data_IF_773063018079
#
_entry.id   IF_773063018079
#
_cell.length_a   1.000
_cell.length_b   1.000
_cell.length_c   1.000
_cell.angle_alpha   90.00
_cell.angle_beta   90.00
_cell.angle_gamma   90.00
#
_symmetry.space_group_name_H-M   'P 1'
#
loop_
_entity.id
_entity.type
_entity.pdbx_description
1 polymer ?
#
# COMPACT_ATOMS: atom_id res chain seq x y z
N UNK A 1 -12.98 -26.11 -12.27
CA UNK A 1 -12.71 -26.90 -10.57
C UNK A 1 -12.97 -25.71 -10.22
N UNK A 2 -13.24 -25.97 -8.59
CA UNK A 2 -13.07 -24.58 -7.94
C UNK A 2 -11.79 -24.16 -7.65
N UNK A 3 -11.47 -23.00 -8.04
CA UNK A 3 -10.07 -22.28 -7.13
C UNK A 3 -10.20 -21.96 -5.91
N UNK A 4 -8.51 -22.46 -5.54
CA UNK A 4 -8.56 -22.69 -4.16
C UNK A 4 -7.43 -21.67 -3.47
N UNK A 5 -7.32 -20.56 -3.55
CA UNK A 5 -6.29 -19.81 -2.24
C UNK A 5 -5.60 -20.04 -1.63
N UNK A 6 -4.17 -19.75 -1.06
CA UNK A 6 -4.08 -19.83 0.12
C UNK A 6 -4.17 -18.51 0.89
N UNK A 7 -4.82 -18.10 1.88
CA UNK A 7 -5.36 -16.98 2.60
C UNK A 7 -3.87 -16.70 3.80
N UNK A 8 -3.41 -15.75 3.82
CA UNK A 8 -2.08 -14.79 4.64
C UNK A 8 -2.81 -15.38 6.03
N UNK A 9 -4.04 -14.38 6.23
CA UNK A 9 -4.40 -14.22 7.60
C UNK A 9 -5.06 -16.18 8.19
N UNK A 10 -5.50 -16.80 7.85
CA UNK A 10 -5.80 -18.10 8.32
C UNK A 10 -4.28 -18.79 8.12
N UNK A 11 -3.41 -18.92 7.34
CA UNK A 11 -2.27 -19.70 6.79
C UNK A 11 -2.98 -21.10 5.79
N UNK A 12 -4.07 -20.91 5.46
CA UNK A 12 -4.82 -22.33 5.15
C UNK A 12 -4.85 -22.35 3.16
N UNK A 13 -4.82 -23.02 2.62
CA UNK A 13 -5.48 -23.26 1.51
C UNK A 13 -7.41 -23.18 1.66
N UNK A 14 -8.06 -22.08 1.27
CA UNK A 14 -9.29 -22.09 0.82
C UNK A 14 -10.02 -21.65 -0.31
N UNK A 15 -11.16 -22.18 -0.70
CA UNK A 15 -11.89 -21.98 -2.27
C UNK A 15 -12.18 -20.22 -1.96
N UNK A 16 -11.83 -20.18 -3.17
CA UNK A 16 -12.07 -18.66 -3.64
C UNK A 16 -13.51 -18.67 -3.78
N UNK A 17 -14.13 -17.48 -3.56
CA UNK A 17 -15.88 -17.32 -3.44
C UNK A 17 -15.75 -15.90 -3.89
N UNK A 18 -16.28 -15.33 -5.02
CA UNK A 18 -15.95 -13.83 -5.03
C UNK A 18 -17.23 -13.25 -4.36
N UNK A 19 -17.10 -11.91 -3.63
CA UNK A 19 -18.10 -11.22 -3.15
C UNK A 19 -19.47 -10.75 -3.80
N UNK A 20 -18.82 -11.06 -5.14
CA UNK A 20 -19.68 -10.01 -5.98
C UNK A 20 -19.90 -10.37 -7.37
N UNK A 21 -20.11 -10.16 -8.31
CA UNK A 21 -20.32 -10.07 -9.97
C UNK A 21 -18.99 -9.88 -10.64
N UNK A 22 -18.23 -8.79 -10.17
CA UNK A 22 -16.99 -8.49 -10.36
C UNK A 22 -16.31 -8.81 -9.10
N UNK A 23 -14.88 -9.75 -9.47
CA UNK A 23 -13.72 -9.72 -8.67
C UNK A 23 -12.72 -8.78 -8.16
N UNK A 24 -12.99 -7.80 -7.22
CA UNK A 24 -11.80 -6.73 -7.37
C UNK A 24 -10.67 -7.38 -6.45
N UNK A 25 -9.39 -7.06 -7.24
CA UNK A 25 -8.36 -7.76 -7.07
C UNK A 25 -7.38 -6.15 -7.05
N UNK A 26 -6.61 -6.15 -5.83
CA UNK A 26 -5.67 -5.46 -6.32
C UNK A 26 -4.27 -5.71 -5.44
N UNK A 27 -3.26 -5.41 -6.03
CA UNK A 27 -1.95 -6.07 -6.64
C UNK A 27 -0.56 -4.56 -5.79
N UNK A 28 -0.30 -4.51 -4.73
CA UNK A 28 0.73 -3.87 -4.87
C UNK A 28 1.76 -3.29 -5.68
N UNK A 29 1.68 -2.65 -6.05
CA UNK A 29 2.99 -2.16 -7.15
C UNK A 29 4.24 -2.11 -6.80
N UNK A 30 5.01 -0.85 -7.53
CA UNK A 30 6.53 -0.36 -7.26
C UNK A 30 6.35 0.46 -6.73
N UNK A 31 7.46 0.78 -5.90
CA UNK A 31 8.52 1.95 -5.70
C UNK A 31 9.30 2.72 -6.94
N UNK A 32 8.97 3.39 -7.59
CA UNK A 32 9.66 3.34 -9.09
C UNK A 32 10.76 4.62 -9.20
N UNK A 33 11.84 3.59 -8.21
CA UNK A 33 13.38 4.38 -8.30
C UNK A 33 14.28 4.26 -8.71
N UNK A 34 14.17 2.89 -9.37
CA UNK A 34 15.00 2.02 -9.72
C UNK A 34 14.43 1.13 -10.90
N UNK A 35 15.15 0.14 -12.39
CA UNK A 35 14.96 -0.92 -12.94
C UNK A 35 14.52 -1.97 -12.07
N UNK A 36 13.31 -2.01 -12.78
CA UNK A 36 12.62 -3.65 -12.31
C UNK A 36 13.33 -4.69 -12.63
N UNK A 37 13.21 -6.46 -11.62
CA UNK A 37 13.93 -7.00 -11.78
C UNK A 37 13.44 -8.24 -11.96
N UNK A 38 13.52 -9.35 -11.76
CA UNK A 38 13.03 -10.57 -11.56
C UNK A 38 11.91 -10.86 -10.37
N UNK A 39 12.30 -10.48 -9.37
CA UNK A 39 12.04 -10.40 -8.13
C UNK A 39 10.47 -9.80 -8.44
N UNK A 40 10.40 -8.71 -9.50
CA UNK A 40 8.91 -8.12 -9.78
C UNK A 40 8.41 -8.71 -10.72
N UNK A 41 8.48 -8.69 -11.86
CA UNK A 41 8.22 -10.26 -12.46
C UNK A 41 7.41 -11.41 -12.44
N UNK A 42 8.10 -12.42 -10.83
CA UNK A 42 7.46 -12.79 -10.29
C UNK A 42 5.72 -12.60 -10.17
N UNK A 43 5.77 -11.78 -9.02
CA UNK A 43 5.01 -11.20 -8.71
C UNK A 43 3.80 -10.76 -9.42
N UNK A 44 3.99 -9.94 -10.96
CA UNK A 44 3.48 -9.65 -11.85
C UNK A 44 2.78 -11.05 -12.86
N UNK A 45 3.51 -11.44 -13.00
CA UNK A 45 3.41 -13.10 -13.31
C UNK A 45 2.27 -14.23 -13.03
N UNK A 46 2.17 -14.03 -11.25
CA UNK A 46 1.08 -14.28 -10.86
C UNK A 46 -0.07 -13.54 -10.18
N UNK A 47 -0.11 -12.35 -10.59
CA UNK A 47 -1.34 -11.40 -10.83
C UNK A 47 -1.80 -11.82 -12.21
N UNK A 48 -0.67 -11.91 -13.38
CA UNK A 48 -1.92 -11.71 -14.69
C UNK A 48 -2.29 -13.50 -14.65
N UNK A 49 -1.31 -14.43 -14.34
CA UNK A 49 -2.19 -15.97 -14.30
C UNK A 49 -3.55 -16.07 -13.58
N UNK A 50 -3.74 -15.26 -12.68
CA UNK A 50 -4.71 -15.29 -11.48
C UNK A 50 -5.93 -14.39 -12.24
N UNK A 51 -5.47 -13.24 -12.92
CA UNK A 51 -6.74 -12.76 -13.60
C UNK A 51 -7.08 -13.26 -14.44
N UNK A 52 -5.97 -13.51 -16.06
CA UNK A 52 -6.72 -14.60 -16.49
C UNK A 52 -7.30 -15.80 -16.48
N UNK A 53 -6.83 -16.62 -15.06
CA UNK A 53 -7.85 -17.62 -14.90
C UNK A 53 -8.96 -17.24 -14.64
N UNK A 54 -9.32 -16.31 -13.73
CA UNK A 54 -10.64 -15.37 -12.99
C UNK A 54 -11.26 -15.08 -13.76
N UNK A 55 -11.07 -14.74 -15.36
CA UNK A 55 -11.41 -14.35 -16.73
C UNK A 55 -11.95 -15.54 -17.14
N UNK A 56 -10.95 -16.80 -17.17
CA UNK A 56 -11.72 -17.72 -17.90
C UNK A 56 -12.64 -18.70 -17.50
N UNK A 57 -12.67 -18.62 -15.82
CA UNK A 57 -14.00 -19.27 -15.40
C UNK A 57 -15.00 -17.90 -15.24
N UNK A 58 -15.37 -17.01 -16.01
CA UNK A 58 -16.16 -16.87 -16.28
C UNK A 58 -16.30 -15.14 -15.24
N UNK A 59 -15.32 -14.73 -14.31
CA UNK A 59 -15.40 -13.69 -13.81
C UNK A 59 -15.42 -12.39 -14.82
N UNK A 60 -16.03 -10.89 -14.01
CA UNK A 60 -15.29 -10.07 -14.52
C UNK A 60 -14.78 -9.65 -13.57
N UNK A 61 -12.91 -9.00 -13.62
CA UNK A 61 -11.79 -9.25 -13.07
C UNK A 61 -11.40 -7.44 -12.93
N UNK A 62 -11.86 -6.03 -11.80
CA UNK A 62 -11.39 -5.10 -11.46
C UNK A 62 -10.23 -5.68 -11.00
N UNK A 63 -9.08 -5.36 -11.71
CA UNK A 63 -7.50 -5.49 -11.44
C UNK A 63 -7.19 -4.02 -11.52
N UNK A 64 -6.60 -3.23 -9.99
CA UNK A 64 -5.62 -2.41 -9.78
C UNK A 64 -4.52 -2.63 -9.46
N UNK A 65 -3.66 -1.76 -9.82
CA UNK A 65 -1.90 -2.03 -9.33
C UNK A 65 -0.87 -0.22 -9.14
N UNK A 66 -1.34 0.03 -7.82
CA UNK A 66 -0.60 0.86 -7.67
C UNK A 66 0.88 1.30 -8.29
N UNK A 67 1.40 2.89 -8.41
CA UNK A 67 2.50 3.26 -8.72
C UNK A 67 2.83 3.99 -6.70
N UNK A 68 4.35 3.64 -6.51
CA UNK A 68 4.40 4.93 -5.23
C UNK A 68 6.02 5.50 -6.29
N UNK A 69 5.20 6.66 -6.48
CA UNK A 69 5.91 7.72 -6.87
C UNK A 69 6.24 8.66 -5.96
N UNK A 70 6.33 8.84 -5.06
CA UNK A 70 6.74 9.22 -3.44
C UNK A 70 7.30 8.49 -2.61
N UNK A 71 8.73 8.84 -2.71
CA UNK A 71 9.53 7.91 -1.47
C UNK A 71 10.88 8.22 -1.26
N UNK A 72 11.43 8.49 -0.25
CA UNK A 72 12.87 8.79 0.10
C UNK A 72 13.51 8.27 -1.17
N UNK A 73 13.63 7.18 -1.93
CA UNK A 73 14.67 6.44 -3.03
C UNK A 73 14.35 7.25 -4.00
N UNK A 74 13.25 7.88 -4.74
CA UNK A 74 12.91 8.61 -5.65
C UNK A 74 13.65 9.91 -5.30
N UNK A 75 13.34 10.62 -4.05
CA UNK A 75 13.64 11.94 -4.12
C UNK A 75 15.51 11.47 -3.76
N UNK A 76 16.03 10.15 -3.61
CA UNK A 76 17.59 10.28 -3.34
C UNK A 76 18.45 10.22 -5.32
N UNK A 77 17.24 10.01 -6.21
CA UNK A 77 17.62 10.10 -7.68
C UNK A 77 17.34 11.20 -8.21
N UNK A 78 16.98 12.59 -7.58
CA UNK A 78 16.70 13.73 -8.40
C UNK A 78 17.63 14.59 -8.15
N UNK A 79 18.43 14.61 -9.76
CA UNK A 79 19.33 15.15 -10.04
C UNK A 79 20.91 14.44 -10.60
N UNK A 80 20.53 13.05 -10.63
CA UNK A 80 21.29 12.08 -10.87
C UNK A 80 21.40 12.04 -12.45
N UNK A 81 20.32 12.66 -13.14
CA UNK A 81 20.65 12.76 -14.69
C UNK A 81 19.74 14.25 -15.05
N UNK A 82 20.33 14.63 -16.28
CA UNK A 82 19.92 16.02 -16.28
C UNK A 82 18.64 16.30 -16.81
N UNK A 83 17.81 15.63 -16.68
CA UNK A 83 16.73 14.73 -16.91
C UNK A 83 15.34 14.87 -15.77
N UNK A 84 16.26 14.87 -14.78
CA UNK A 84 15.73 13.95 -13.36
C UNK A 84 16.28 15.28 -12.98
N UNK A 85 15.10 16.35 -12.89
CA UNK A 85 14.83 17.62 -12.25
C UNK A 85 14.25 17.46 -11.19
N UNK A 86 13.01 16.44 -10.97
CA UNK A 86 12.07 16.58 -9.75
C UNK A 86 11.44 14.95 -9.40
N UNK A 87 11.33 14.78 -8.45
CA UNK A 87 10.74 12.91 -8.28
C UNK A 87 9.60 13.04 -9.48
N UNK A 88 9.09 13.71 -9.87
CA UNK A 88 8.16 13.48 -10.90
C UNK A 88 8.57 12.86 -12.07
N UNK A 89 9.92 13.10 -12.37
CA UNK A 89 11.07 13.12 -13.38
C UNK A 89 11.20 11.69 -13.56
N UNK A 90 12.23 11.43 -11.71
CA UNK A 90 12.25 10.00 -11.80
C UNK A 90 11.15 8.93 -11.92
N UNK A 91 10.03 9.72 -11.44
CA UNK A 91 9.04 8.37 -10.91
C UNK A 91 8.19 8.16 -12.80
N UNK A 92 8.31 9.21 -13.36
CA UNK A 92 8.20 8.95 -15.12
C UNK A 92 8.53 8.02 -15.86
N UNK A 93 10.26 8.25 -15.03
CA UNK A 93 10.86 7.13 -15.97
C UNK A 93 11.24 6.12 -15.98
N UNK A 94 10.99 5.27 -14.61
CA UNK A 94 10.83 4.16 -13.92
C UNK A 94 9.58 3.66 -14.68
N UNK A 95 8.69 4.42 -13.87
CA UNK A 95 7.06 3.73 -14.19
C UNK A 95 7.27 3.53 -15.81
N UNK A 96 7.56 4.37 -17.31
CA UNK A 96 7.53 3.88 -18.33
C UNK A 96 8.26 2.77 -18.32
N UNK A 97 9.35 2.44 -17.62
CA UNK A 97 10.36 1.36 -17.84
C UNK A 97 9.71 0.20 -17.24
N UNK A 98 8.71 0.16 -16.12
CA UNK A 98 7.84 -0.59 -16.02
C UNK A 98 6.53 -1.58 -16.31
N UNK A 99 6.26 -0.32 -17.37
CA UNK A 99 5.30 -0.77 -17.56
C UNK A 99 5.60 -1.50 -19.52
N UNK A 100 7.03 -0.89 -19.80
CA UNK A 100 7.55 -1.56 -20.82
C UNK A 100 7.79 -3.06 -20.63
N UNK A 101 8.16 -3.41 -19.27
CA UNK A 101 8.93 -4.65 -18.99
C UNK A 101 7.70 -5.28 -19.11
N UNK A 102 6.38 -4.89 -18.47
CA UNK A 102 5.11 -6.09 -18.23
C UNK A 102 4.79 -5.67 -19.72
N UNK A 103 4.46 -5.30 -20.86
CA UNK A 103 4.40 -5.45 -21.98
C UNK A 103 4.91 -6.37 -22.23
N UNK A 104 6.43 -6.37 -22.81
CA UNK A 104 7.31 -7.47 -23.12
C UNK A 104 6.78 -8.80 -22.75
N UNK A 105 6.50 -8.84 -21.37
CA UNK A 105 6.15 -9.82 -20.65
C UNK A 105 5.29 -10.87 -21.24
N UNK A 106 4.25 -9.86 -21.79
CA UNK A 106 2.69 -10.43 -22.32
C UNK A 106 1.85 -10.36 -21.31
N UNK A 107 1.82 -9.43 -19.89
CA UNK A 107 1.14 -9.11 -18.81
C UNK A 107 0.22 -8.23 -19.33
N UNK A 108 -0.99 -8.60 -18.50
CA UNK A 108 -2.28 -8.42 -18.86
C UNK A 108 -2.05 -6.76 -18.28
N UNK A 109 -2.61 -5.58 -18.46
CA UNK A 109 -2.92 -4.54 -18.16
C UNK A 109 -3.55 -4.32 -16.99
N UNK A 110 -3.26 -3.89 -15.85
CA UNK A 110 -4.67 -3.46 -14.66
C UNK A 110 -5.13 -2.26 -15.23
N UNK A 111 -6.60 -2.71 -14.73
CA UNK A 111 -7.46 -1.93 -15.12
C UNK A 111 -7.29 0.06 -15.35
N UNK A 112 -6.60 0.29 -13.74
CA UNK A 112 -5.78 1.38 -13.52
C UNK A 112 -4.54 1.24 -13.00
N UNK A 113 -3.58 2.47 -12.63
CA UNK A 113 -2.40 2.60 -12.14
C UNK A 113 -2.35 3.56 -11.42
N UNK A 114 -3.19 3.64 -10.13
CA UNK A 114 -3.42 4.56 -9.37
C UNK A 114 -1.60 5.35 -8.67
N UNK A 115 -1.59 6.61 -8.77
CA UNK A 115 -0.39 7.22 -8.11
C UNK A 115 -0.26 7.86 -6.73
N UNK A 116 0.51 8.02 -6.22
CA UNK A 116 0.74 8.40 -4.79
C UNK A 116 0.29 10.00 -4.93
N UNK A 117 1.00 10.67 -5.66
CA UNK A 117 1.02 11.97 -5.78
C UNK A 117 -0.09 12.50 -6.35
N UNK A 118 -1.06 11.51 -7.19
CA UNK A 118 -2.45 11.88 -7.69
C UNK A 118 -3.53 11.78 -6.24
N UNK A 119 -3.21 10.95 -5.36
CA UNK A 119 -4.39 10.84 -4.35
C UNK A 119 -4.18 11.21 -3.19
N UNK A 120 -3.01 12.19 -2.74
CA UNK A 120 -2.71 13.02 -1.66
C UNK A 120 -4.05 13.63 -0.63
N UNK A 121 -5.39 13.74 -1.26
CA UNK A 121 -6.36 14.52 -0.76
C UNK A 121 -6.92 13.03 -0.51
N UNK A 122 -7.12 11.71 -0.69
CA UNK A 122 -8.02 10.91 -0.48
C UNK A 122 -7.29 9.98 0.82
N UNK A 123 -5.85 10.28 0.62
CA UNK A 123 -4.83 9.92 2.18
C UNK A 123 -5.18 10.58 2.92
N UNK A 124 -5.40 12.31 2.97
CA UNK A 124 -5.86 12.98 4.00
C UNK A 124 -7.06 12.80 4.76
N UNK A 125 -7.94 12.54 3.91
CA UNK A 125 -9.04 12.34 4.38
C UNK A 125 -9.25 10.84 5.49
N UNK A 126 -8.82 10.11 4.08
CA UNK A 126 -8.64 9.01 5.47
C UNK A 126 -7.84 8.76 6.60
N UNK A 127 -6.55 9.53 6.56
CA UNK A 127 -5.93 9.92 8.14
C UNK A 127 -6.93 10.56 9.24
N UNK A 128 -7.41 11.55 8.53
CA UNK A 128 -8.65 12.16 9.44
C UNK A 128 -9.59 11.48 10.15
N UNK A 129 -9.72 10.70 9.37
CA UNK A 129 -11.29 9.38 9.45
C UNK A 129 -10.68 8.38 10.47
N UNK A 130 -9.28 7.85 10.57
CA UNK A 130 -8.79 7.67 11.46
C UNK A 130 -8.67 7.90 13.02
N UNK A 131 -7.95 9.75 12.55
CA UNK A 131 -7.73 10.32 13.99
C UNK A 131 -9.20 10.27 14.67
N UNK A 132 -10.29 10.38 14.15
CA UNK A 132 -12.25 10.81 14.17
C UNK A 132 -12.31 9.39 15.01
N UNK A 133 -12.19 8.40 14.45
CA UNK A 133 -12.34 7.02 15.18
C UNK A 133 -11.44 6.88 16.20
N UNK A 134 -10.39 7.34 16.45
CA UNK A 134 -9.55 6.99 17.73
C UNK A 134 -8.15 5.93 17.23
N UNK A 135 -8.29 5.55 15.83
CA UNK A 135 -6.85 4.97 15.99
C UNK A 135 -5.90 5.52 14.86
N UNK A 136 -5.42 6.78 15.20
CA UNK A 136 -4.41 7.92 14.97
C UNK A 136 -4.30 9.23 15.62
N UNK A 137 -2.95 9.61 16.38
CA UNK A 137 -2.40 10.68 16.49
C UNK A 137 -1.73 11.36 16.22
N UNK A 138 -2.23 13.19 16.32
CA UNK A 138 -1.12 13.76 15.80
C UNK A 138 -0.17 13.90 16.81
N UNK A 139 1.23 14.35 16.31
CA UNK A 139 2.34 14.68 17.21
C UNK A 139 3.29 15.36 16.60
N UNK A 140 3.75 16.28 16.85
CA UNK A 140 4.93 17.34 16.00
C UNK A 140 4.68 17.60 14.86
N UNK A 141 3.79 17.60 13.96
CA UNK A 141 2.95 17.70 12.98
C UNK A 141 2.58 16.27 11.97
N UNK A 142 3.43 15.50 12.36
CA UNK A 142 3.05 14.40 11.94
C UNK A 142 2.07 13.18 12.84
N UNK A 143 1.60 12.44 11.70
CA UNK A 143 0.45 11.32 12.19
C UNK A 143 0.61 10.02 12.52
N UNK A 144 0.05 9.30 13.52
CA UNK A 144 0.85 7.93 13.60
C UNK A 144 -0.06 7.16 13.86
N UNK A 145 -0.40 5.99 13.27
CA UNK A 145 -1.54 5.23 13.32
C UNK A 145 -1.16 4.24 14.77
N UNK A 146 -1.87 4.34 15.80
CA UNK A 146 -1.84 3.30 17.37
C UNK A 146 -2.19 2.06 17.42
N UNK A 147 -0.87 1.36 16.91
CA UNK A 147 -1.39 -0.26 16.78
C UNK A 147 -2.34 -0.66 17.96
N UNK A 148 -2.09 -0.15 19.26
CA UNK A 148 -2.26 -0.10 20.48
C UNK A 148 -4.05 -0.07 20.65
N UNK A 149 -4.45 1.04 19.82
CA UNK A 149 -6.07 1.12 19.49
C UNK A 149 -6.58 -0.31 18.83
N UNK A 150 -5.97 -0.90 17.80
CA UNK A 150 -6.56 -1.90 17.18
C UNK A 150 -6.39 -3.43 17.64
N UNK A 151 -7.52 -3.51 18.20
CA UNK A 151 -6.90 -4.92 18.74
C UNK A 151 -6.62 -6.37 17.99
N UNK A 152 -7.28 -5.73 16.62
CA UNK A 152 -6.60 -6.79 15.99
C UNK A 152 -5.32 -7.17 15.07
N UNK A 153 -4.58 -5.92 15.45
CA UNK A 153 -3.57 -5.47 14.44
C UNK A 153 -2.31 -6.97 14.98
N UNK A 154 -1.91 -7.17 13.74
CA UNK A 154 -0.52 -8.17 13.91
C UNK A 154 -1.59 -9.76 13.34
N UNK A 155 -2.70 -9.67 13.26
CA UNK A 155 -3.18 -11.06 12.77
C UNK A 155 -3.12 -11.61 11.34
N UNK A 156 -2.68 -10.94 10.68
CA UNK A 156 -2.38 -10.87 8.82
C UNK A 156 -0.78 -11.73 8.94
N UNK A 157 -0.23 -11.13 9.92
CA UNK A 157 1.31 -11.53 9.93
C UNK A 157 1.57 -12.28 11.17
N UNK A 158 0.57 -12.97 11.90
CA UNK A 158 1.06 -13.80 13.18
C UNK A 158 2.18 -13.26 13.80
N UNK A 159 2.14 -12.33 14.12
CA UNK A 159 3.44 -11.63 15.32
C UNK A 159 2.52 -10.88 16.34
N UNK A 160 3.31 -10.65 17.42
CA UNK A 160 2.61 -9.87 18.74
C UNK A 160 3.71 -9.11 18.77
N UNK A 161 2.30 -8.12 19.16
CA UNK A 161 3.23 -6.20 18.86
C UNK A 161 4.51 -6.22 19.77
N UNK A 162 4.48 -7.33 20.73
CA UNK A 162 5.75 -6.84 21.60
C UNK A 162 7.10 -7.46 21.35
N UNK A 163 6.76 -8.28 20.20
CA UNK A 163 7.93 -8.63 18.91
C UNK A 163 8.55 -7.32 17.60
N UNK A 164 8.27 -6.53 17.81
CA UNK A 164 8.23 -5.29 16.77
C UNK A 164 9.44 -4.51 17.45
N UNK A 165 10.55 -4.44 16.61
CA UNK A 165 11.57 -3.59 17.21
C UNK A 165 11.43 -2.32 16.62
N UNK A 166 11.75 -1.27 17.45
CA UNK A 166 11.45 -0.03 16.81
C UNK A 166 11.80 0.72 15.38
N UNK A 167 11.24 1.43 14.62
CA UNK A 167 10.99 1.85 13.30
C UNK A 167 11.25 2.99 13.53
N UNK A 168 12.19 3.77 12.79
CA UNK A 168 12.47 5.36 12.35
C UNK A 168 13.60 5.85 12.91
N UNK A 169 13.62 7.04 12.53
CA UNK A 169 14.79 8.00 13.52
C UNK A 169 14.69 8.10 14.35
N UNK A 170 15.89 8.38 15.62
CA UNK A 170 15.76 9.06 16.93
C UNK A 170 14.76 9.83 17.21
N UNK A 171 14.61 11.15 16.28
CA UNK A 171 13.58 11.87 16.88
C UNK A 171 11.99 11.44 16.03
N UNK A 172 11.85 10.98 15.06
CA UNK A 172 10.28 9.90 14.88
C UNK A 172 10.07 9.19 16.28
N UNK A 173 11.00 8.54 16.62
CA UNK A 173 10.59 7.21 18.10
C UNK A 173 10.37 8.38 18.98
N UNK A 174 10.88 9.28 19.39
CA UNK A 174 10.56 10.09 20.39
C UNK A 174 9.15 10.99 20.33
N UNK A 175 8.50 10.87 19.14
CA UNK A 175 6.81 11.18 19.20
C UNK A 175 6.17 10.45 19.19
N UNK A 176 6.39 9.04 19.30
CA UNK A 176 5.46 7.74 19.44
C UNK A 176 5.38 7.15 20.36
N UNK A 177 3.80 7.31 20.32
CA UNK A 177 3.42 6.72 21.53
C UNK A 177 3.99 5.04 22.28
N UNK A 178 3.86 4.00 20.82
CA UNK A 178 4.21 3.05 21.06
C UNK A 178 5.35 2.89 19.87
N UNK A 179 6.28 2.57 20.10
CA UNK A 179 7.70 1.92 19.13
C UNK A 179 7.27 1.24 17.66
N UNK A 180 5.74 0.32 18.08
CA UNK A 180 5.47 -0.30 16.73
C UNK A 180 4.49 0.44 16.20
N UNK A 181 4.38 2.05 16.42
CA UNK A 181 3.44 2.99 15.65
C UNK A 181 4.07 3.28 14.49
N UNK A 182 3.47 3.05 12.99
CA UNK A 182 3.60 3.71 11.89
C UNK A 182 3.22 5.06 11.71
N UNK A 183 3.72 5.92 10.77
CA UNK A 183 3.76 7.39 10.09
C UNK A 183 2.47 6.90 9.43
N UNK A 184 1.52 7.55 8.92
CA UNK A 184 0.53 7.45 8.11
C UNK A 184 0.83 8.90 7.45
N UNK A 185 1.22 9.97 8.29
CA UNK A 185 1.69 11.26 7.35
C UNK A 185 2.62 11.66 8.56
N UNK A 186 3.83 12.07 7.58
CA UNK A 186 4.98 12.54 7.86
C UNK A 186 5.62 14.29 7.41
N UNK A 187 5.68 15.18 8.63
CA UNK A 187 5.78 16.19 8.76
C UNK A 187 6.77 16.76 7.52
N UNK A 188 7.30 17.69 6.97
CA UNK A 188 8.36 17.91 6.37
C UNK A 188 8.28 16.96 4.56
N UNK A 189 9.38 17.38 4.45
CA UNK A 189 10.12 16.69 3.06
C UNK A 189 11.22 15.10 3.51
N UNK A 190 12.11 15.06 3.16
CA UNK A 190 12.93 14.13 3.16
C UNK A 190 14.39 14.32 3.41
N UNK A 191 14.45 13.53 4.80
CA UNK A 191 15.65 13.83 5.24
C UNK A 191 16.43 13.85 4.79
N UNK A 192 17.73 14.74 4.75
CA UNK A 192 18.88 14.73 4.20
C UNK A 192 20.12 13.33 4.40
N UNK A 193 20.12 12.77 5.90
CA UNK A 193 20.20 11.61 5.95
C UNK A 193 19.60 10.53 5.03
N UNK A 194 18.23 10.52 5.03
CA UNK A 194 17.41 9.24 4.45
C UNK A 194 17.76 9.44 2.66
N UNK A 195 18.12 11.06 2.37
CA UNK A 195 18.63 10.99 1.19
C UNK A 195 19.96 10.34 0.64
N UNK A 196 20.99 10.48 1.47
CA UNK A 196 22.19 10.67 1.46
C UNK A 196 22.30 8.59 1.25
N UNK A 197 21.59 7.94 2.58
CA UNK A 197 21.42 6.52 2.35
C UNK A 197 21.03 5.90 1.71
N UNK A 198 19.90 6.61 0.74
CA UNK A 198 19.59 5.55 -0.85
C UNK A 198 20.53 6.20 -2.20
N UNK A 199 21.44 7.29 -1.83
CA UNK A 199 22.23 7.94 -3.18
C UNK A 199 22.77 6.83 -3.76
N UNK A 200 22.66 6.44 -4.87
CA UNK A 200 23.28 5.33 -5.64
C UNK A 200 24.31 6.04 -6.07
N UNK A 201 24.40 6.78 -6.77
CA UNK A 201 25.36 7.91 -7.85
C UNK A 201 25.92 9.36 -7.00
N UNK A 202 27.13 9.43 -6.58
CA UNK A 202 27.69 10.79 -6.01
C UNK A 202 26.82 11.98 -7.72
N UNK A 203 26.44 13.09 -7.36
CA UNK A 203 26.05 13.92 -8.46
C UNK A 203 25.78 15.19 -7.76
N UNK A 204 25.90 16.16 -8.46
CA UNK A 204 26.57 17.45 -7.83
C UNK A 204 25.28 18.38 -7.52
N UNK A 205 25.22 19.10 -6.88
CA UNK A 205 23.88 19.90 -6.22
C UNK A 205 23.65 19.76 -4.84
N UNK A 206 22.26 20.52 -4.59
CA UNK A 206 22.10 20.80 -2.93
C UNK A 206 21.33 19.23 -2.99
N UNK A 207 21.03 18.23 -1.62
CA UNK A 207 20.25 17.21 -1.63
C UNK A 207 18.67 17.77 -1.84
N UNK A 208 18.09 17.13 -2.28
CA UNK A 208 16.95 17.38 -3.09
C UNK A 208 15.91 17.10 -0.85
N UNK A 209 14.91 18.07 -1.28
CA UNK A 209 14.11 17.88 -0.09
C UNK A 209 12.60 17.23 -0.28
N UNK A 210 12.30 16.37 -1.57
CA UNK A 210 11.37 15.53 -2.00
C UNK A 210 9.97 16.83 -1.71
N UNK A 211 9.17 16.29 -2.31
CA UNK A 211 7.51 16.87 -2.87
C UNK A 211 7.08 16.87 -1.27
N UNK A 212 5.96 17.81 -1.09
CA UNK A 212 5.39 18.37 0.46
C UNK A 212 4.38 18.72 -0.13
N UNK A 213 3.04 18.59 0.68
CA UNK A 213 2.15 18.37 0.52
C UNK A 213 1.37 19.47 1.68
N UNK A 214 0.11 20.20 1.88
CA UNK A 214 -0.67 20.72 3.03
C UNK A 214 -1.19 20.03 3.34
N UNK A 215 -1.73 19.89 4.66
CA UNK A 215 -2.94 19.14 5.36
C UNK A 215 -2.94 20.12 6.65
N UNK A 216 -4.19 19.38 7.39
CA UNK A 216 -4.54 19.81 8.90
C UNK A 216 -3.35 19.83 9.53
N UNK A 217 -2.60 19.20 9.50
CA UNK A 217 -1.47 18.96 10.45
C UNK A 217 -0.41 19.48 10.08
N UNK A 218 0.17 20.76 9.16
CA UNK A 218 1.39 20.71 8.63
C UNK A 218 1.07 20.72 7.02
N UNK A 219 2.49 20.94 6.98
CA UNK A 219 3.19 20.42 5.19
C UNK A 219 3.97 19.53 5.73
N UNK A 220 3.70 18.32 5.00
CA UNK A 220 4.13 16.84 4.79
C UNK A 220 4.08 15.79 3.67
N UNK A 221 4.43 14.60 3.39
CA UNK A 221 3.95 14.09 2.61
C UNK A 221 3.46 12.85 3.43
N UNK A 222 2.88 11.77 3.14
CA UNK A 222 2.29 10.23 2.84
C UNK A 222 3.29 9.16 4.04
N UNK A 223 2.55 8.48 4.46
CA UNK A 223 3.45 7.33 4.91
C UNK A 223 2.81 6.11 4.21
N UNK A 224 4.01 5.43 3.42
CA UNK A 224 4.23 4.54 2.62
C UNK A 224 2.62 3.42 3.05
N UNK A 225 2.35 3.00 4.45
CA UNK A 225 1.05 2.11 4.03
C UNK A 225 -0.13 2.45 4.20
N UNK A 226 -0.38 3.77 4.36
CA UNK A 226 -1.99 4.55 3.84
C UNK A 226 -2.09 4.78 2.53
N UNK A 227 -1.13 4.86 2.15
CA UNK A 227 -1.05 4.95 0.44
C UNK A 227 -2.29 3.75 -0.32
N UNK A 228 -1.40 2.65 -0.08
CA UNK A 228 -2.33 1.86 -0.79
C UNK A 228 -3.49 1.74 -0.08
N UNK A 229 -4.11 1.66 0.78
CA UNK A 229 -5.15 1.51 1.19
C UNK A 229 -6.22 2.81 0.79
N UNK A 230 -5.68 4.05 1.00
CA UNK A 230 -6.50 4.91 -0.02
C UNK A 230 -6.85 4.84 -1.21
N UNK A 231 -5.96 4.10 -2.01
CA UNK A 231 -5.89 4.38 -3.26
C UNK A 231 -6.91 2.93 -3.88
N UNK A 232 -6.72 1.73 -2.76
CA UNK A 232 -7.17 0.46 -3.04
C UNK A 232 -9.04 0.90 -3.13
N UNK A 233 -8.96 1.85 -1.51
CA UNK A 233 -10.82 1.78 -1.53
C UNK A 233 -11.17 2.89 -2.50
N UNK A 234 -10.01 3.96 -3.06
CA UNK A 234 -11.17 5.01 -4.16
C UNK A 234 -11.22 3.55 -5.58
N UNK A 235 -10.63 3.13 -5.90
CA UNK A 235 -11.11 2.24 -6.67
C UNK A 235 -11.43 1.03 -7.11
N UNK A 236 -11.53 0.35 -5.71
CA UNK A 236 -12.40 -1.02 -5.70
C UNK A 236 -13.52 -0.81 -4.48
N UNK A 237 -13.00 0.22 -3.90
CA UNK A 237 -14.58 0.52 -2.27
C UNK A 237 -13.95 -0.27 -1.25
N UNK A 238 -14.60 -0.57 -0.38
CA UNK A 238 -14.05 -0.72 1.30
C UNK A 238 -13.83 -2.15 1.42
N UNK A 239 -14.09 -3.37 0.26
CA UNK A 239 -13.91 -4.05 0.31
C UNK A 239 -13.44 -4.72 -0.99
N UNK A 240 -12.17 -5.71 -0.92
CA UNK A 240 -11.73 -6.57 -1.83
C UNK A 240 -12.14 -8.01 -1.70
N UNK A 241 -11.70 -8.79 -2.62
CA UNK A 241 -11.58 -10.48 -2.81
C UNK A 241 -10.47 -10.52 -2.83
N UNK A 242 -9.20 -9.90 -3.19
CA UNK A 242 -7.99 -10.10 -3.29
C UNK A 242 -6.97 -9.02 -3.02
N UNK A 243 -6.27 -9.23 -2.30
CA UNK A 243 -4.95 -8.28 -2.10
C UNK A 243 -3.62 -8.94 -2.24
N UNK A 244 -2.61 -8.87 -3.36
CA UNK A 244 -1.71 -9.07 -3.73
C UNK A 244 -0.49 -8.60 -3.17
N UNK A 245 0.77 -8.62 -2.83
CA UNK A 245 1.95 -8.46 -2.76
C UNK A 245 3.14 -9.12 -2.52
N UNK A 246 4.56 -8.72 -2.99
CA UNK A 246 5.80 -9.02 -2.17
C UNK A 246 5.56 -10.24 -0.96
N UNK A 247 6.26 -11.27 -0.31
CA UNK A 247 6.22 -11.60 1.38
C UNK A 247 7.11 -10.77 1.93
N UNK A 248 7.68 -9.84 1.79
CA UNK A 248 8.05 -8.71 2.33
C UNK A 248 7.20 -7.70 2.56
N UNK A 249 5.82 -7.72 1.98
CA UNK A 249 4.76 -6.61 2.14
C UNK A 249 3.95 -7.16 3.41
N UNK A 250 4.36 -8.55 3.89
CA UNK A 250 3.10 -9.21 4.75
C UNK A 250 3.35 -8.29 5.92
N UNK A 251 4.64 -7.87 6.73
CA UNK A 251 4.86 -7.07 7.60
C UNK A 251 5.54 -6.22 7.59
N UNK A 252 6.23 -4.76 7.68
CA UNK A 252 7.70 -3.91 8.09
C UNK A 252 8.64 -4.86 8.51
N UNK A 253 9.48 -5.42 7.64
CA UNK A 253 10.42 -6.63 8.00
C UNK A 253 11.40 -6.43 8.97
N UNK A 254 11.24 -6.61 10.32
CA UNK A 254 12.35 -6.56 11.23
C UNK A 254 13.57 -7.63 10.86
N UNK A 255 14.21 -7.94 9.52
CA UNK A 255 15.09 -8.42 9.63
C UNK A 255 16.38 -7.79 8.95
N UNK A 256 17.04 -6.61 9.59
CA UNK A 256 18.82 -6.65 9.09
C UNK A 256 19.33 -7.50 9.01
N UNK A 257 19.61 -8.01 7.51
CA UNK A 257 20.74 -8.99 7.64
C UNK A 257 22.51 -8.73 8.11
N UNK A 258 22.29 -8.35 9.28
CA UNK A 258 24.04 -8.25 9.60
C UNK A 258 25.04 -9.11 8.23
N UNK A 259 26.20 -8.27 8.31
CA UNK A 259 27.20 -8.54 6.99
C UNK A 259 27.95 -10.08 7.59
N UNK A 260 27.77 -10.32 8.89
CA UNK A 260 28.70 -11.64 8.97
C UNK A 260 27.90 -13.23 9.09
N UNK A 261 27.59 -13.43 7.91
CA UNK A 261 27.43 -14.75 7.78
C UNK A 261 28.19 -15.54 6.50
N UNK A 262 29.09 -15.76 6.49
CA UNK A 262 30.06 -16.61 5.29
C UNK A 262 28.96 -17.59 4.61
N UNK A 263 29.28 -18.17 3.11
CA UNK A 263 28.34 -18.88 2.67
C UNK A 263 28.77 -20.63 3.18
N UNK A 264 27.66 -21.06 3.56
CA UNK A 264 27.74 -22.56 3.08
C UNK A 264 27.50 -22.88 1.91
N UNK A 265 27.71 -23.94 1.30
CA UNK A 265 27.47 -24.16 0.28
C UNK A 265 26.93 -25.77 0.51
N UNK A 266 25.60 -25.93 0.35
CA UNK A 266 24.69 -27.83 -0.02
C UNK A 266 23.67 -27.36 -0.67
N UNK A 267 23.35 -27.46 -1.24
CA UNK A 267 22.39 -28.66 -1.94
C UNK A 267 21.88 -29.49 -1.19
N UNK A 268 19.88 -28.73 -1.18
CA UNK A 268 19.29 -29.59 -1.90
C UNK A 268 18.21 -29.46 -2.22
N UNK A 269 17.63 -29.61 -3.11
CA UNK A 269 15.88 -29.26 -3.95
C UNK A 269 15.22 -29.59 -2.71
N UNK A 270 13.86 -28.57 -2.42
CA UNK A 270 13.04 -28.60 -2.41
C UNK A 270 11.81 -27.30 -2.57
N UNK A 271 11.28 -26.85 -3.23
CA UNK A 271 10.73 -25.96 -4.15
C UNK A 271 9.32 -25.58 -3.16
N UNK A 272 9.21 -25.14 -2.62
CA UNK A 272 7.83 -24.54 -1.87
C UNK A 272 7.92 -23.45 -2.21
N UNK A 273 7.13 -23.10 -3.41
CA UNK A 273 6.56 -21.51 -3.40
C UNK A 273 5.08 -21.29 -3.10
N UNK A 274 5.12 -20.42 -2.10
CA UNK A 274 3.43 -19.82 -1.57
C UNK A 274 3.83 -18.42 -1.94
N UNK A 275 2.52 -18.09 -2.38
CA UNK A 275 2.13 -17.11 -2.96
C UNK A 275 0.97 -16.12 -2.07
N UNK A 276 0.89 -15.34 -1.10
CA UNK A 276 0.00 -14.86 -0.13
C UNK A 276 -0.53 -14.06 -1.26
N UNK A 277 -2.23 -14.45 -0.92
CA UNK A 277 -3.56 -13.93 -1.33
C UNK A 277 -4.57 -13.69 -0.21
N UNK A 278 -4.75 -12.24 0.47
CA UNK A 278 -6.12 -12.53 1.26
C UNK A 278 -7.24 -12.86 0.78
N UNK A 279 -7.69 -13.72 1.35
CA UNK A 279 -9.50 -13.78 0.56
C UNK A 279 -9.94 -13.91 2.30
N UNK A 280 -11.23 -12.68 2.50
CA UNK A 280 -11.91 -12.88 3.98
C UNK A 280 -13.09 -13.42 2.86
N UNK A 281 -13.42 -14.66 4.12
CA UNK A 281 -14.94 -15.40 3.85
C UNK A 281 -16.57 -14.41 4.16
N UNK A 282 -17.04 -14.06 3.78
CA UNK A 282 -18.42 -13.53 3.81
C UNK A 282 -18.91 -13.28 4.62
N UNK A 283 -19.05 -12.25 6.25
CA UNK A 283 -20.13 -12.97 7.11
C UNK A 283 -20.07 -11.19 7.79
N UNK A 284 -21.52 -10.89 8.01
CA UNK A 284 -22.15 -10.05 8.28
C UNK A 284 -22.30 -8.51 8.56
N UNK A 285 -23.78 -8.46 7.70
CA UNK A 285 -24.37 -6.97 7.32
C UNK A 285 -23.91 -6.03 8.88
N UNK A 286 -23.59 -5.05 8.63
CA UNK A 286 -23.88 -3.77 8.95
C UNK A 286 -25.49 -3.60 9.12
N UNK A 287 -26.09 -3.11 10.16
CA UNK A 287 -27.76 -2.88 10.00
C UNK A 287 -27.80 -1.64 9.12
N UNK A 288 -28.84 -1.07 8.78
CA UNK A 288 -28.98 0.26 7.48
C UNK A 288 -28.90 1.00 8.89
N UNK A 289 -28.36 2.08 8.57
CA UNK A 289 -28.81 3.60 9.29
C UNK A 289 -30.46 3.85 9.14
N UNK A 290 -30.78 4.31 10.16
CA UNK A 290 -32.50 4.35 9.87
C UNK A 290 -33.05 5.61 9.17
N UNK A 291 -32.94 5.90 7.80
CA UNK A 291 -33.45 7.32 7.39
C UNK A 291 -34.68 7.15 7.79
N UNK A 292 -34.64 8.21 8.62
CA UNK A 292 -36.19 8.59 9.31
C UNK A 292 -37.02 9.40 8.70
N UNK A 293 -37.41 9.26 7.02
CA UNK A 293 -38.61 9.51 6.50
C UNK A 293 -39.58 10.04 7.45
N UNK A 294 -39.43 11.52 8.14
CA UNK A 294 -40.58 12.02 8.54
C UNK A 294 -41.76 12.63 7.59
N UNK A 295 -42.60 11.99 6.98
CA UNK A 295 -43.80 12.64 5.41
C UNK A 295 -44.88 12.61 7.16
N UNK A 296 -45.64 14.15 6.53
CA UNK A 296 -47.06 14.83 6.43
C UNK A 296 -47.40 15.31 8.07
N UNK A 297 -48.38 16.32 7.69
CA UNK A 297 -49.04 16.65 6.58
C UNK A 297 -49.81 18.28 6.10
N UNK A 298 -49.70 17.80 5.13
CA UNK A 298 -50.32 19.56 4.54
C UNK A 298 -51.86 20.11 4.98
N UNK A 299 -51.79 21.04 5.28
CA UNK A 299 -53.69 21.39 5.64
C UNK A 299 -54.34 21.83 4.24
N UNK A 300 -54.85 21.25 4.54
CA UNK A 300 -55.99 21.34 2.81
C UNK A 300 -56.94 22.97 3.57
N UNK A 301 -57.23 23.93 2.51
CA UNK A 301 -58.34 25.46 2.60
C UNK A 301 -58.46 25.29 1.33
N UNK A 302 -60.00 24.93 1.15
CA UNK A 302 -60.50 25.22 -0.12
C UNK A 302 -61.49 26.78 -0.22
N UNK A 303 -61.64 27.24 -1.14
CA UNK A 303 -62.56 27.79 -1.61
C UNK A 303 -62.92 29.14 -1.23
N UNK A 304 -62.43 30.41 -2.34
CA UNK A 304 -63.36 31.39 -2.95
C UNK A 304 -62.20 31.89 -3.91
#
# INVERSE_FOLDING_TARGET
MTLSLTDTLSGEREPFEASGESVRLYVCGLTVSDDPHLGHARLWAQADILHRWLAHEGYDVRHVENVTDVNEKITARVGEREAWETEADVARHYTNEVLQRMRDLNLLRAEVYPRVSEHVPEIVELVETLIEQGYAYESNGSVYFDVTAFTEYGKLSNQEIDAVEEQGDPDERGEKRNPADFALWKAGGVDADAVEEHRKHEHDGPLPEGQTWASPWGEGRPGWHIECSAMSMTHLGETLDIHMGGQDLVFPTTRTRSPRARPRRASDSRTTGSTSASCRPAARRCPPRSATTSLSPTPSVSSA
#
